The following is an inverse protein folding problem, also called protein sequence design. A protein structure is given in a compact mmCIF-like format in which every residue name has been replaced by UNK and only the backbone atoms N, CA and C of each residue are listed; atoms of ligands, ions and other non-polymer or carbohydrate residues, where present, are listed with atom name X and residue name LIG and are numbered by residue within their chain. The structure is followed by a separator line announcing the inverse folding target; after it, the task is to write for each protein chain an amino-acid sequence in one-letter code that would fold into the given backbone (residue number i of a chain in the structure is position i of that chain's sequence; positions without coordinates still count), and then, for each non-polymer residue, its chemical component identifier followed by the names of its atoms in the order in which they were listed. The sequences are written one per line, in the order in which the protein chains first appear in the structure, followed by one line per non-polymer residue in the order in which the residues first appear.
data_IF_177604055596
#
_entry.id   IF_177604055596
#
_cell.length_a   1.000
_cell.length_b   1.000
_cell.length_c   1.000
_cell.angle_alpha   90.00
_cell.angle_beta   90.00
_cell.angle_gamma   90.00
#
_symmetry.space_group_name_H-M   'P 1'
#
loop_
_entity.id
_entity.type
_entity.pdbx_description
1 polymer ?
#
# COMPACT_ATOMS: atom_id res chain seq x y z
N UNK A 1 -10.30 11.00 -10.01
CA UNK A 1 -8.93 11.95 -10.14
C UNK A 1 -8.11 11.20 -10.95
N UNK A 2 -7.31 10.14 -10.77
CA UNK A 2 -6.39 9.71 -11.80
C UNK A 2 -7.12 9.98 -13.00
N UNK A 3 -8.01 9.31 -13.36
CA UNK A 3 -8.77 8.98 -14.86
C UNK A 3 -8.71 10.56 -15.48
N UNK A 4 -9.33 11.57 -14.38
CA UNK A 4 -9.26 13.06 -14.85
C UNK A 4 -8.23 13.61 -15.50
N UNK A 5 -6.77 13.01 -14.69
CA UNK A 5 -5.57 13.96 -14.81
C UNK A 5 -4.97 13.35 -16.17
N UNK A 6 -5.09 11.57 -16.56
CA UNK A 6 -5.23 10.78 -17.83
C UNK A 6 -5.68 12.03 -18.69
N UNK A 7 -7.23 11.89 -18.66
CA UNK A 7 -7.75 12.57 -19.84
C UNK A 7 -7.23 13.99 -19.84
N UNK A 8 -7.31 14.93 -18.76
CA UNK A 8 -6.06 16.09 -19.20
C UNK A 8 -5.09 16.05 -19.70
N UNK A 9 -4.20 15.16 -19.13
CA UNK A 9 -2.78 15.39 -20.13
C UNK A 9 -3.06 14.60 -22.07
N UNK A 10 -4.00 13.88 -22.20
CA UNK A 10 -4.77 13.57 -23.20
C UNK A 10 -5.26 14.57 -24.35
N UNK A 11 -6.16 15.29 -23.26
CA UNK A 11 -6.57 16.41 -24.60
C UNK A 11 -5.05 17.39 -24.19
N UNK A 12 -4.40 17.93 -23.68
CA UNK A 12 -3.09 19.00 -23.39
C UNK A 12 -2.77 18.24 -25.14
N UNK A 13 -1.98 17.30 -25.17
CA UNK A 13 -1.43 16.95 -26.11
C UNK A 13 -2.55 17.06 -27.69
N UNK A 14 -3.42 16.74 -27.63
CA UNK A 14 -4.07 16.55 -28.58
C UNK A 14 -4.48 18.17 -29.33
N UNK A 15 -4.50 19.11 -28.66
CA UNK A 15 -4.31 20.43 -28.44
C UNK A 15 -3.07 20.81 -29.34
N UNK A 16 -2.06 20.30 -28.46
CA UNK A 16 -0.53 20.94 -29.00
C UNK A 16 -0.60 20.42 -30.53
N UNK A 17 -0.86 18.88 -30.83
CA UNK A 17 -0.69 18.00 -32.39
C UNK A 17 -1.74 18.96 -33.40
N UNK A 18 -2.44 19.57 -32.63
CA UNK A 18 -3.33 20.31 -33.32
C UNK A 18 -2.59 21.78 -33.54
N UNK A 19 -2.24 22.76 -32.55
CA UNK A 19 -1.82 23.77 -32.81
C UNK A 19 -0.16 23.23 -33.60
N UNK A 20 1.07 23.07 -33.52
CA UNK A 20 1.73 22.25 -34.28
C UNK A 20 1.60 21.51 -35.75
N UNK A 21 0.09 21.57 -36.30
CA UNK A 21 -0.26 20.99 -37.50
C UNK A 21 -0.58 22.18 -38.05
N UNK A 22 -1.16 23.22 -37.06
CA UNK A 22 -1.29 24.84 -37.94
C UNK A 22 0.53 25.31 -37.95
N UNK A 23 0.25 25.55 -37.23
CA UNK A 23 1.90 26.30 -37.22
C UNK A 23 2.76 25.63 -38.11
N UNK A 24 2.66 24.24 -38.70
CA UNK A 24 3.01 23.60 -39.62
C UNK A 24 3.05 24.58 -41.38
N UNK A 25 1.28 24.55 -41.31
CA UNK A 25 0.70 25.19 -42.61
C UNK A 25 0.93 26.70 -42.68
N UNK A 26 1.36 27.71 -41.42
CA UNK A 26 1.52 29.17 -41.33
C UNK A 26 2.61 29.28 -41.80
N UNK A 27 3.94 28.35 -41.23
CA UNK A 27 5.51 28.15 -42.00
C UNK A 27 5.20 28.17 -43.31
N UNK A 28 5.25 26.91 -43.73
CA UNK A 28 4.94 26.78 -45.38
C UNK A 28 4.32 27.85 -46.17
N UNK A 29 3.34 28.62 -46.08
CA UNK A 29 2.82 29.37 -46.52
C UNK A 29 3.60 30.69 -46.18
N UNK A 30 4.25 31.15 -45.26
CA UNK A 30 4.90 31.95 -44.81
C UNK A 30 6.54 31.98 -45.95
N UNK A 31 6.74 30.70 -45.55
CA UNK A 31 8.29 30.47 -46.34
C UNK A 31 7.88 30.66 -48.18
N UNK A 32 6.44 30.37 -48.59
CA UNK A 32 6.27 30.86 -50.13
C UNK A 32 6.25 32.15 -50.27
N UNK A 33 5.49 32.78 -49.63
CA UNK A 33 5.06 34.35 -49.26
C UNK A 33 6.47 35.02 -49.45
N UNK A 34 7.75 34.96 -48.49
CA UNK A 34 8.60 35.22 -48.80
C UNK A 34 9.89 34.61 -49.64
N UNK A 35 9.30 33.84 -50.14
CA UNK A 35 10.27 33.70 -51.53
C UNK A 35 8.89 34.63 -53.12
N UNK A 36 8.34 35.19 -52.94
CA UNK A 36 8.04 35.95 -53.61
C UNK A 36 8.58 36.96 -54.47
N UNK A 37 9.14 37.32 -55.14
CA UNK A 37 9.69 38.42 -55.67
C UNK A 37 9.10 39.91 -55.54
N UNK A 38 9.46 40.60 -54.91
CA UNK A 38 8.78 41.95 -54.92
C UNK A 38 8.95 42.70 -55.50
N UNK A 39 10.33 42.93 -56.36
CA UNK A 39 10.87 44.00 -57.62
C UNK A 39 9.83 43.89 -58.21
N UNK A 40 9.37 45.17 -59.09
CA UNK A 40 8.40 45.75 -59.48
C UNK A 40 6.79 45.88 -59.53
N UNK A 41 6.86 45.06 -58.22
CA UNK A 41 4.94 45.45 -57.27
C UNK A 41 4.72 46.84 -57.43
N UNK A 42 3.20 46.77 -58.18
CA UNK A 42 2.69 47.68 -57.94
C UNK A 42 2.27 48.30 -56.70
N UNK A 43 2.51 49.50 -55.82
CA UNK A 43 2.75 50.30 -54.53
C UNK A 43 0.86 49.17 -53.69
N UNK A 44 0.03 49.35 -54.36
CA UNK A 44 -1.37 48.54 -53.88
C UNK A 44 -0.83 47.08 -53.66
N UNK A 45 -0.32 46.41 -54.36
CA UNK A 45 -0.26 44.86 -54.38
C UNK A 45 1.08 44.72 -52.76
N UNK A 46 1.83 45.86 -53.20
CA UNK A 46 3.32 45.61 -51.91
C UNK A 46 2.24 45.45 -50.92
N UNK A 47 1.69 46.64 -50.53
CA UNK A 47 0.61 46.62 -49.71
C UNK A 47 -0.05 45.71 -48.87
N UNK A 48 -0.68 44.94 -50.08
CA UNK A 48 -1.40 44.01 -49.40
C UNK A 48 -0.56 42.49 -49.24
N UNK A 49 0.59 42.49 -49.88
CA UNK A 49 1.52 41.35 -49.49
C UNK A 49 2.04 41.90 -48.13
N UNK A 50 2.41 43.15 -47.53
CA UNK A 50 3.02 43.12 -46.53
C UNK A 50 1.78 43.01 -45.49
N UNK A 51 0.50 43.86 -44.99
CA UNK A 51 -0.27 43.13 -44.59
C UNK A 51 -0.43 41.32 -44.51
N UNK A 52 -0.37 40.47 -45.73
CA UNK A 52 -0.83 39.09 -45.52
C UNK A 52 0.57 38.76 -44.35
N UNK A 53 1.78 39.10 -44.86
CA UNK A 53 2.83 38.84 -44.04
C UNK A 53 2.89 39.16 -42.74
N UNK A 54 2.41 40.57 -42.08
CA UNK A 54 2.19 40.70 -40.75
C UNK A 54 1.47 39.55 -40.27
N UNK A 55 -0.41 39.38 -41.00
CA UNK A 55 -0.93 38.47 -40.22
C UNK A 55 -0.62 36.89 -40.36
N UNK A 56 0.15 36.66 -41.17
CA UNK A 56 0.82 35.11 -41.03
C UNK A 56 1.63 34.86 -40.13
N UNK A 57 2.81 36.19 -39.74
CA UNK A 57 3.73 36.19 -38.44
C UNK A 57 2.53 36.24 -36.99
N UNK A 58 1.58 37.08 -37.09
CA UNK A 58 1.13 37.27 -35.99
C UNK A 58 0.53 35.93 -35.44
N UNK A 59 -0.31 35.41 -36.59
CA UNK A 59 -1.12 33.72 -36.47
C UNK A 59 0.10 32.77 -36.02
N UNK A 60 1.36 32.90 -36.29
CA UNK A 60 2.73 31.63 -35.69
C UNK A 60 2.48 32.36 -34.35
N UNK A 61 2.72 33.57 -34.26
CA UNK A 61 2.94 33.75 -32.53
C UNK A 61 2.15 33.14 -31.54
N UNK A 62 1.18 33.17 -31.97
CA UNK A 62 0.02 33.01 -31.41
C UNK A 62 -0.30 31.54 -31.38
N UNK A 63 0.05 31.34 -32.24
CA UNK A 63 0.15 29.51 -32.11
C UNK A 63 0.89 28.64 -31.05
N UNK A 64 2.96 29.50 -31.52
CA UNK A 64 3.63 29.04 -30.82
C UNK A 64 3.32 29.74 -29.26
N UNK A 65 2.27 30.60 -29.01
CA UNK A 65 2.30 30.89 -27.26
C UNK A 65 1.35 29.50 -26.74
N UNK A 66 0.01 29.17 -27.41
CA UNK A 66 -1.00 28.29 -27.27
C UNK A 66 -0.04 26.97 -27.15
N UNK A 67 0.74 26.48 -27.89
CA UNK A 67 1.70 25.76 -28.11
C UNK A 67 2.48 25.48 -26.59
N UNK A 68 3.33 26.71 -25.89
CA UNK A 68 3.85 26.60 -24.80
C UNK A 68 2.79 26.85 -23.51
N UNK A 69 1.71 27.41 -23.47
CA UNK A 69 0.74 26.98 -23.03
C UNK A 69 -0.13 25.74 -22.32
N UNK A 70 -0.10 25.06 -23.83
CA UNK A 70 -0.69 23.90 -23.82
C UNK A 70 0.66 22.72 -23.39
N UNK A 71 1.37 22.98 -23.55
CA UNK A 71 2.60 21.88 -22.74
C UNK A 71 3.28 22.11 -21.58
N UNK A 72 3.13 23.41 -20.74
CA UNK A 72 2.75 23.85 -19.31
C UNK A 72 1.83 23.25 -18.80
N UNK A 73 0.80 23.19 -19.14
CA UNK A 73 -0.94 22.56 -18.46
C UNK A 73 -0.61 21.38 -18.55
N UNK A 74 0.11 20.14 -19.80
CA UNK A 74 0.45 18.98 -19.82
C UNK A 74 1.36 18.67 -18.60
N UNK A 75 2.39 19.23 -18.50
CA UNK A 75 3.50 19.22 -17.20
C UNK A 75 2.92 19.08 -16.29
N UNK A 76 2.40 20.22 -15.79
CA UNK A 76 1.58 20.31 -14.17
C UNK A 76 1.03 19.12 -14.30
N UNK A 77 0.10 18.52 -15.26
CA UNK A 77 -1.06 16.99 -14.88
C UNK A 77 -0.07 15.89 -14.66
N UNK A 78 1.27 16.30 -15.20
CA UNK A 78 1.71 14.98 -15.13
C UNK A 78 2.62 14.93 -14.32
N UNK A 79 2.64 16.07 -13.25
CA UNK A 79 3.65 15.81 -12.44
C UNK A 79 2.29 15.95 -10.51
N UNK A 80 1.20 16.12 -11.05
CA UNK A 80 0.36 15.79 -10.61
C UNK A 80 -0.05 14.53 -10.25
N UNK A 81 -0.45 13.79 -11.21
CA UNK A 81 -0.08 12.35 -11.74
C UNK A 81 0.86 11.63 -11.16
N UNK A 82 2.09 12.01 -11.38
CA UNK A 82 3.05 11.06 -9.90
C UNK A 82 3.27 11.11 -9.05
N UNK A 83 2.67 12.57 -8.15
CA UNK A 83 2.77 12.69 -7.23
C UNK A 83 1.41 11.98 -6.37
N UNK A 84 0.24 11.92 -7.27
CA UNK A 84 -0.81 11.07 -6.70
C UNK A 84 -0.25 9.02 -6.64
N UNK A 85 0.56 8.99 -7.65
CA UNK A 85 0.74 7.69 -7.72
C UNK A 85 1.79 7.35 -6.58
N UNK A 86 2.93 7.91 -6.14
CA UNK A 86 3.57 8.17 -5.02
C UNK A 86 2.84 7.96 -3.69
N UNK A 87 2.02 8.56 -3.60
CA UNK A 87 1.21 8.57 -2.27
C UNK A 87 0.45 7.44 -2.07
N UNK A 88 -0.13 7.08 -3.31
CA UNK A 88 -0.81 5.69 -3.17
C UNK A 88 -0.17 4.63 -2.73
N UNK A 89 0.99 4.67 -3.60
CA UNK A 89 2.64 3.63 -3.61
C UNK A 89 2.39 3.48 -1.98
N UNK A 90 3.07 4.73 -1.69
CA UNK A 90 3.73 4.53 -0.08
C UNK A 90 2.31 4.01 1.07
N UNK A 91 1.02 4.33 0.44
CA UNK A 91 -0.08 4.18 1.48
C UNK A 91 0.24 2.96 1.42
N UNK A 92 0.11 1.99 0.08
CA UNK A 92 -0.19 0.72 0.08
C UNK A 92 0.93 -0.44 1.21
N UNK A 93 1.94 0.08 0.86
CA UNK A 93 2.86 -0.51 1.47
C UNK A 93 3.17 -0.05 3.07
N UNK A 94 2.75 1.04 3.47
CA UNK A 94 2.32 1.10 4.99
C UNK A 94 1.33 0.52 5.28
N UNK A 95 0.23 -0.22 4.85
CA UNK A 95 -0.89 -0.59 5.19
C UNK A 95 -0.44 -1.95 4.81
N UNK A 96 0.52 -2.97 4.08
CA UNK A 96 1.04 -3.86 3.94
C UNK A 96 1.86 -4.34 5.19
N UNK A 97 2.71 -3.53 5.67
CA UNK A 97 3.98 -3.63 6.99
C UNK A 97 2.78 -3.78 8.16
N UNK A 98 1.63 -3.05 8.47
CA UNK A 98 1.11 -3.09 9.72
C UNK A 98 0.21 -4.11 9.34
N UNK A 99 -0.08 -4.46 8.59
CA UNK A 99 -0.84 -6.25 8.27
C UNK A 99 0.03 -7.50 8.55
N UNK A 100 1.22 -6.98 7.69
CA UNK A 100 1.77 -8.40 8.18
C UNK A 100 2.59 -8.46 9.99
N UNK A 101 2.98 -7.08 10.26
CA UNK A 101 2.87 -7.26 11.76
C UNK A 101 1.68 -7.62 12.39
N UNK A 102 0.40 -7.06 12.28
CA UNK A 102 -0.51 -7.93 12.82
C UNK A 102 -0.93 -9.77 12.73
N UNK A 103 -0.57 -9.92 11.82
CA UNK A 103 -0.62 -11.47 11.71
C UNK A 103 0.82 -11.99 12.44
N UNK A 104 1.81 -11.29 12.40
CA UNK A 104 3.18 -11.83 13.50
C UNK A 104 2.49 -12.45 14.72
N UNK A 105 1.85 -10.84 15.19
CA UNK A 105 1.31 -10.81 16.68
C UNK A 105 0.16 -11.57 17.08
N UNK A 106 -0.86 -12.22 16.13
CA UNK A 106 -1.81 -12.72 16.02
C UNK A 106 -1.35 -14.38 16.23
N UNK A 107 -0.25 -14.53 15.08
CA UNK A 107 0.18 -16.09 15.48
C UNK A 107 0.71 -16.11 17.02
N UNK A 108 1.78 -15.20 17.32
CA UNK A 108 2.61 -15.77 18.83
C UNK A 108 1.30 -15.35 19.48
N UNK A 109 0.15 -14.55 19.93
CA UNK A 109 -0.64 -14.93 20.79
C UNK A 109 -1.46 -16.39 20.74
N UNK A 110 -1.80 -16.63 19.26
CA UNK A 110 -1.72 -18.33 19.27
C UNK A 110 -1.33 -19.22 19.60
N UNK A 111 0.32 -19.32 19.97
CA UNK A 111 0.88 -19.93 20.48
C UNK A 111 0.99 -20.40 21.88
N UNK A 112 0.78 -18.59 21.89
CA UNK A 112 0.87 -18.55 23.66
C UNK A 112 -0.30 -19.21 24.54
N UNK A 113 -1.54 -19.40 23.61
CA UNK A 113 -2.70 -20.10 24.00
C UNK A 113 -3.02 -21.19 24.19
N UNK A 114 -1.87 -21.98 23.13
CA UNK A 114 -1.56 -23.21 22.86
C UNK A 114 -1.15 -23.82 23.85
N UNK A 115 -0.01 -23.19 23.94
CA UNK A 115 0.97 -23.65 25.32
C UNK A 115 0.06 -23.00 26.42
N UNK A 116 -0.90 -22.47 27.16
CA UNK A 116 -0.68 -22.39 28.06
C UNK A 116 -2.48 -23.01 28.32
N UNK A 117 -2.74 -23.51 27.19
CA UNK A 117 -3.51 -24.56 26.92
C UNK A 117 -3.25 -26.57 27.65
N UNK A 118 -1.97 -26.38 26.94
CA UNK A 118 -1.16 -27.74 27.24
C UNK A 118 -1.02 -27.97 29.01
N UNK A 119 -0.32 -26.53 29.59
CA UNK A 119 -0.06 -26.49 30.72
C UNK A 119 -1.26 -26.55 31.97
N UNK A 120 -2.50 -25.91 31.37
CA UNK A 120 -3.63 -26.31 32.70
C UNK A 120 -4.20 -27.66 32.19
N UNK A 121 -4.22 -28.47 30.79
CA UNK A 121 -4.29 -30.03 30.74
C UNK A 121 -3.53 -30.50 31.73
N UNK A 122 -2.11 -30.28 31.54
CA UNK A 122 -1.43 -30.80 32.86
C UNK A 122 -1.38 -31.07 34.12
N UNK A 123 -1.72 -29.59 34.55
CA UNK A 123 -1.95 -29.24 35.93
C UNK A 123 -3.48 -29.48 36.59
N UNK A 124 -4.72 -30.08 35.07
CA UNK A 124 -5.53 -30.68 35.72
C UNK A 124 -5.80 -32.11 35.75
N UNK A 125 -4.34 -32.79 34.93
CA UNK A 125 -3.86 -34.81 35.40
C UNK A 125 -3.30 -34.68 36.48
N UNK A 126 -2.49 -33.78 37.23
CA UNK A 126 -1.65 -33.98 38.37
C UNK A 126 -3.11 -33.84 39.79
N UNK A 127 -3.91 -32.66 39.49
CA UNK A 127 -4.64 -32.41 40.21
C UNK A 127 -5.76 -33.63 40.61
N UNK A 128 -5.64 -34.40 39.32
CA UNK A 128 -6.87 -35.77 39.65
C UNK A 128 -6.15 -36.73 39.95
N UNK A 129 -4.48 -36.84 39.83
CA UNK A 129 -3.82 -37.75 40.28
C UNK A 129 -3.64 -37.93 42.07
N UNK A 130 -3.54 -36.66 42.24
CA UNK A 130 -3.42 -36.22 43.91
C UNK A 130 -4.78 -36.29 44.49
N UNK A 131 -5.93 -36.33 43.53
CA UNK A 131 -6.99 -36.40 44.32
C UNK A 131 -7.38 -38.21 44.76
N UNK A 132 -6.58 -38.95 43.82
CA UNK A 132 -7.13 -40.00 43.39
C UNK A 132 -6.29 -40.60 44.66
N UNK A 133 -4.86 -40.07 45.31
CA UNK A 133 -3.71 -40.38 46.36
C UNK A 133 -4.60 -40.24 47.66
N UNK A 134 -5.51 -38.74 47.37
CA UNK A 134 -5.77 -38.65 48.59
C UNK A 134 -7.40 -39.44 49.04
N UNK A 135 -8.07 -40.07 47.96
CA UNK A 135 -9.29 -40.94 48.23
C UNK A 135 -8.75 -42.19 48.59
N UNK A 136 -7.67 -42.69 48.35
CA UNK A 136 -6.83 -43.68 48.71
C UNK A 136 -6.39 -44.08 50.32
N UNK A 137 -5.81 -42.44 50.73
CA UNK A 137 -4.94 -42.43 51.58
C UNK A 137 -5.71 -43.02 53.23
N UNK A 138 -7.56 -42.79 53.50
CA UNK A 138 -7.98 -43.31 54.70
C UNK A 138 -7.76 -45.07 54.63
N UNK A 139 -8.06 -45.87 53.48
CA UNK A 139 -7.68 -46.75 53.61
C UNK A 139 -6.40 -47.46 53.88
N UNK A 140 -5.26 -46.83 52.83
CA UNK A 140 -4.23 -47.09 53.90
C UNK A 140 -3.38 -46.56 54.93
N UNK A 141 -4.31 -45.23 55.61
CA UNK A 141 -4.10 -45.39 56.80
C UNK A 141 -5.03 -46.21 57.93
N UNK A 142 -6.12 -46.92 56.84
CA UNK A 142 -6.73 -47.83 58.39
C UNK A 142 -6.23 -49.38 58.32
N UNK A 143 -5.54 -49.46 57.03
CA UNK A 143 -4.54 -50.88 56.98
C UNK A 143 -3.28 -50.76 57.81
N UNK A 144 -2.40 -49.34 58.18
CA UNK A 144 -1.43 -49.19 59.00
C UNK A 144 -1.97 -49.53 60.50
N UNK A 145 -3.14 -48.81 60.71
CA UNK A 145 -3.70 -48.52 62.70
C UNK A 145 -3.48 -50.56 62.69
N UNK A 146 -4.07 -50.95 61.54
CA UNK A 146 -4.56 -52.57 62.08
C UNK A 146 -3.12 -53.48 62.53
N UNK A 147 -2.47 -53.17 61.37
CA UNK A 147 -0.86 -53.80 61.40
C UNK A 147 -0.20 -53.23 62.71
N UNK A 148 -0.11 -51.73 63.18
CA UNK A 148 0.19 -51.41 64.46
C UNK A 148 -0.76 -52.24 65.94
N UNK A 149 -1.72 -52.39 65.45
CA UNK A 149 -2.39 -52.70 66.60
C UNK A 149 -2.08 -54.35 66.67
N UNK A 150 -2.25 -55.02 65.70
CA UNK A 150 -1.31 -56.57 65.96
C UNK A 150 -0.14 -56.44 65.71
N UNK A 151 0.87 -55.38 65.79
CA UNK A 151 1.95 -55.46 66.22
C UNK A 151 2.27 -55.38 68.22
N UNK A 152 1.64 -54.29 68.11
CA UNK A 152 0.91 -54.00 69.34
C UNK A 152 0.89 -55.02 70.72
N UNK A 153 -0.27 -56.04 70.11
CA UNK A 153 -0.92 -57.36 70.55
C UNK A 153 0.49 -58.44 70.79
N UNK A 154 1.01 -58.88 69.84
CA UNK A 154 2.30 -59.51 69.54
C UNK A 154 3.45 -59.40 70.50
N UNK A 155 3.71 -57.92 71.21
CA UNK A 155 4.20 -57.80 71.57
C UNK A 155 3.72 -57.57 73.03
N UNK A 156 2.78 -57.58 73.30
CA UNK A 156 1.89 -57.29 75.21
C UNK A 156 1.87 -59.19 75.40
N UNK A 157 1.25 -60.03 74.32
CA UNK A 157 1.39 -61.27 74.92
C UNK A 157 3.31 -61.60 74.77
N UNK A 158 4.04 -61.32 73.73
CA UNK A 158 5.64 -61.96 74.43
C UNK A 158 5.78 -60.83 75.70
N UNK A 159 5.09 -60.41 76.02
CA UNK A 159 6.10 -59.70 77.64
C UNK A 159 5.30 -60.75 78.42
N UNK A 160 3.81 -61.06 78.22
CA UNK A 160 3.33 -62.08 79.32
C UNK A 160 3.86 -63.37 79.44
N UNK A 161 4.79 -63.98 78.74
CA UNK A 161 5.99 -65.13 77.91
C UNK A 161 7.06 -65.30 79.25
N UNK A 162 7.63 -63.83 79.49
CA UNK A 162 9.00 -63.53 80.49
C UNK A 162 8.47 -63.39 81.78
#
# INVERSE_FOLDING_TARGET
MRAQLEGGIAQAQEKIDEMQAQLTEVNKTLSALEQTPTEGMPEEQLAAYQAQLAELQGAKQKLEAGIAEAQAKKAELTQQLAQLQSVSASSIVANKRELDNGWSEYYSGAAELDAGRKELLDAKKQLNDAKAQLNDAPAQLADAKKELSDARKKLDDGWKDY
#
